data_IF_977435212607
#
_entry.id   IF_977435212607
#
_cell.length_a   1.000
_cell.length_b   1.000
_cell.length_c   1.000
_cell.angle_alpha   90.00
_cell.angle_beta   90.00
_cell.angle_gamma   90.00
#
_symmetry.space_group_name_H-M   'P 1'
#
loop_
_entity.id
_entity.type
_entity.pdbx_description
1 polymer ?
#
# COMPACT_ATOMS: atom_id res chain seq x y z
N UNK A 1 35.67 62.09 -6.15
CA UNK A 1 34.93 61.38 -7.48
C UNK A 1 35.05 59.88 -7.53
N UNK A 2 33.46 59.43 -7.91
CA UNK A 2 32.98 58.16 -8.53
C UNK A 2 33.39 57.14 -7.42
N UNK A 3 32.44 56.28 -6.80
CA UNK A 3 31.31 55.60 -8.10
C UNK A 3 30.37 54.87 -6.98
N UNK A 4 29.04 55.59 -6.88
CA UNK A 4 27.77 54.85 -7.61
C UNK A 4 27.58 53.44 -6.88
N UNK A 5 26.15 53.45 -6.16
CA UNK A 5 25.69 52.43 -5.44
C UNK A 5 24.93 51.65 -6.63
N UNK A 6 24.91 50.15 -6.27
CA UNK A 6 24.18 49.17 -6.94
C UNK A 6 22.92 48.78 -6.13
N UNK A 7 22.08 48.48 -5.56
CA UNK A 7 21.16 47.83 -4.97
C UNK A 7 20.63 46.57 -6.13
N UNK A 8 20.93 45.69 -4.86
CA UNK A 8 19.89 44.08 -5.87
C UNK A 8 19.93 43.75 -4.82
N UNK A 9 18.68 43.66 -4.04
CA UNK A 9 18.21 43.05 -3.39
C UNK A 9 17.47 42.15 -3.68
N UNK A 10 18.13 41.03 -4.20
CA UNK A 10 17.21 39.77 -4.39
C UNK A 10 16.53 39.34 -2.90
N UNK A 11 15.45 39.58 -2.86
CA UNK A 11 14.85 38.92 -2.21
C UNK A 11 14.33 37.30 -2.61
N UNK A 12 14.95 35.92 -1.97
CA UNK A 12 14.44 34.71 -2.26
C UNK A 12 13.05 34.75 -1.98
N UNK A 13 12.12 34.60 -2.29
CA UNK A 13 10.83 34.38 -2.13
C UNK A 13 11.22 32.67 -1.66
N UNK A 14 10.72 32.73 -0.04
CA UNK A 14 10.89 31.41 1.01
C UNK A 14 9.55 30.85 -0.19
N UNK A 15 9.55 29.60 -0.97
CA UNK A 15 8.47 28.95 -1.10
C UNK A 15 8.63 28.40 -0.04
N UNK A 16 7.02 28.33 0.60
CA UNK A 16 6.64 28.03 1.47
C UNK A 16 7.59 26.41 1.32
N UNK A 17 7.78 25.73 2.60
CA UNK A 17 8.53 24.50 2.65
C UNK A 17 7.82 23.85 3.83
N UNK A 18 6.36 23.30 2.78
CA UNK A 18 5.16 22.95 3.81
C UNK A 18 5.50 22.51 5.24
N UNK A 19 5.13 23.07 6.16
CA UNK A 19 5.53 22.64 7.38
C UNK A 19 5.11 21.61 7.73
N UNK A 20 5.91 20.75 8.10
CA UNK A 20 5.77 19.24 8.87
C UNK A 20 4.58 18.77 9.58
N UNK A 21 4.25 19.93 10.44
CA UNK A 21 3.26 20.11 11.82
C UNK A 21 2.13 19.51 11.57
N UNK A 22 1.25 19.56 10.50
CA UNK A 22 0.12 19.29 9.90
C UNK A 22 -0.23 18.28 9.39
N UNK A 23 0.50 17.72 8.99
CA UNK A 23 0.28 15.65 8.44
C UNK A 23 0.00 14.88 9.88
N UNK A 24 0.72 15.03 10.76
CA UNK A 24 -0.39 14.68 12.04
C UNK A 24 -1.58 14.48 12.39
N UNK A 25 -2.05 15.81 12.30
CA UNK A 25 -3.75 15.79 12.84
C UNK A 25 -4.50 14.95 11.51
N UNK A 26 -3.84 15.45 10.70
CA UNK A 26 -5.15 14.65 9.54
C UNK A 26 -5.15 13.03 9.09
N UNK A 27 -4.02 12.69 9.82
CA UNK A 27 -3.58 11.51 9.97
C UNK A 27 -4.38 10.52 11.06
N UNK A 28 -4.18 11.31 11.81
CA UNK A 28 -5.06 10.83 13.32
C UNK A 28 -6.34 10.55 12.97
N UNK A 29 -7.04 12.09 12.43
CA UNK A 29 -8.36 12.23 11.98
C UNK A 29 -9.06 11.07 11.39
N UNK A 30 -8.15 10.84 10.44
CA UNK A 30 -8.57 10.11 9.03
C UNK A 30 -8.44 8.29 10.11
N UNK A 31 -7.73 8.05 11.12
CA UNK A 31 -7.62 6.84 11.51
C UNK A 31 -9.08 6.79 12.37
N UNK A 32 -8.75 7.77 13.34
CA UNK A 32 -10.49 7.97 14.11
C UNK A 32 -11.80 7.40 13.51
N UNK A 33 -11.76 8.35 12.51
CA UNK A 33 -12.99 8.25 11.53
C UNK A 33 -13.69 7.22 11.10
N UNK A 34 -12.48 6.42 10.73
CA UNK A 34 -12.53 5.04 9.53
C UNK A 34 -12.89 3.76 11.22
N UNK A 35 -12.39 4.26 12.18
CA UNK A 35 -12.53 3.05 13.72
C UNK A 35 -14.07 2.97 13.94
N UNK A 36 -14.40 4.35 14.26
CA UNK A 36 -15.87 4.55 14.09
C UNK A 36 -16.54 4.27 12.96
N UNK A 37 -16.30 4.39 11.91
CA UNK A 37 -17.45 3.82 10.97
C UNK A 37 -17.21 2.29 10.77
N UNK A 38 -16.30 1.69 10.86
CA UNK A 38 -16.13 0.21 11.04
C UNK A 38 -16.49 -0.34 12.59
N UNK A 39 -16.71 0.06 13.14
CA UNK A 39 -17.32 -0.14 14.71
C UNK A 39 -19.13 0.15 14.08
N UNK A 40 -19.77 0.64 13.81
CA UNK A 40 -20.83 1.05 13.25
C UNK A 40 -21.42 -0.21 12.34
N UNK A 41 -20.60 -0.50 11.08
CA UNK A 41 -20.79 -0.95 10.02
C UNK A 41 -20.62 -2.35 10.74
N UNK A 42 -19.97 -2.94 12.21
CA UNK A 42 -20.01 -4.16 12.54
C UNK A 42 -20.92 -4.16 13.08
N UNK A 43 -21.50 -3.24 14.14
CA UNK A 43 -22.79 -3.08 15.12
C UNK A 43 -21.94 -3.98 16.19
N UNK A 44 -20.43 -3.35 16.51
CA UNK A 44 -19.82 -3.59 18.14
C UNK A 44 -20.65 -3.06 19.05
N UNK A 45 -20.82 -3.78 20.17
CA UNK A 45 -20.89 -3.04 21.43
C UNK A 45 -19.03 -2.16 21.55
N UNK A 46 -19.56 -0.71 22.62
CA UNK A 46 -17.98 -0.25 23.02
C UNK A 46 -17.09 -1.20 23.35
N UNK A 47 -17.38 -2.69 24.75
CA UNK A 47 -16.36 -3.44 24.69
C UNK A 47 -15.79 -3.93 23.53
N UNK A 48 -16.88 -4.41 22.81
CA UNK A 48 -16.11 -5.38 21.42
C UNK A 48 -15.54 -4.16 20.81
N UNK A 49 -15.68 -2.85 20.36
CA UNK A 49 -14.95 -2.16 20.05
C UNK A 49 -13.64 -1.76 20.53
N UNK A 50 -13.44 -1.72 21.72
CA UNK A 50 -12.09 -1.34 22.94
C UNK A 50 -11.09 -2.75 22.58
N UNK A 51 -12.17 -4.12 22.40
CA UNK A 51 -10.95 -5.19 22.40
C UNK A 51 -10.67 -5.64 20.83
N UNK A 52 -11.34 -4.81 19.99
CA UNK A 52 -10.82 -4.93 18.84
C UNK A 52 -9.61 -4.00 18.21
N UNK A 53 -9.60 -2.69 18.45
CA UNK A 53 -8.68 -1.91 18.62
C UNK A 53 -7.28 -2.18 19.51
N UNK A 54 -7.37 -2.84 20.62
CA UNK A 54 -6.55 -3.81 21.20
C UNK A 54 -6.16 -4.13 20.43
N UNK A 55 -6.43 -5.69 20.39
CA UNK A 55 -6.03 -6.53 19.30
C UNK A 55 -5.43 -6.14 17.62
N UNK A 56 -6.12 -5.06 17.39
CA UNK A 56 -5.39 -4.51 16.05
C UNK A 56 -3.93 -3.61 16.57
N UNK A 57 -3.61 -3.05 17.55
CA UNK A 57 -2.85 -2.69 17.60
C UNK A 57 -1.56 -3.29 18.16
N UNK A 58 -1.87 -4.50 19.14
CA UNK A 58 -0.95 -5.82 19.36
C UNK A 58 -0.72 -5.80 18.13
N UNK A 59 -1.10 -6.63 17.14
CA UNK A 59 -1.01 -7.35 15.47
C UNK A 59 -0.01 -6.16 14.60
N UNK A 60 -0.20 -5.05 15.01
CA UNK A 60 0.18 -4.03 13.60
C UNK A 60 1.79 -4.11 13.68
N UNK A 61 2.39 -3.77 14.68
CA UNK A 61 3.86 -4.09 14.29
C UNK A 61 4.31 -5.05 13.40
N UNK A 62 3.78 -6.20 13.99
CA UNK A 62 4.12 -7.58 12.51
C UNK A 62 3.43 -7.53 11.08
N UNK A 63 2.58 -6.68 11.20
CA UNK A 63 1.89 -6.42 9.97
C UNK A 63 2.57 -5.69 9.54
N UNK A 64 3.21 -5.03 9.83
CA UNK A 64 3.96 -3.24 9.35
C UNK A 64 5.58 -4.18 8.77
N UNK A 65 5.94 -4.91 10.03
CA UNK A 65 7.13 -5.43 9.14
C UNK A 65 6.92 -6.15 8.26
N UNK A 66 5.76 -7.54 7.79
CA UNK A 66 5.48 -7.98 6.89
C UNK A 66 5.24 -7.39 5.70
N UNK A 67 4.53 -6.34 5.62
CA UNK A 67 4.61 -5.31 4.91
C UNK A 67 5.62 -4.67 4.08
N UNK A 68 6.78 -4.11 5.17
CA UNK A 68 7.60 -3.76 4.51
C UNK A 68 8.73 -4.76 3.65
N UNK A 69 8.80 -5.96 4.05
CA UNK A 69 8.88 -7.24 3.88
C UNK A 69 9.20 -7.30 2.79
N UNK A 70 7.71 -7.34 2.26
CA UNK A 70 6.80 -7.75 0.67
C UNK A 70 7.31 -6.46 -0.09
N UNK A 71 7.43 -5.38 0.43
CA UNK A 71 7.76 -4.63 -0.57
C UNK A 71 9.42 -4.65 -1.10
N UNK A 72 10.34 -4.67 -0.10
CA UNK A 72 11.77 -5.12 -0.33
C UNK A 72 11.83 -5.80 -1.61
N UNK A 73 10.96 -7.18 -1.31
CA UNK A 73 11.20 -8.20 -2.19
C UNK A 73 10.64 -7.99 -3.83
N UNK A 74 9.45 -7.12 -3.89
CA UNK A 74 9.34 -6.37 -4.88
C UNK A 74 10.14 -5.71 -5.81
N UNK A 75 10.36 -4.48 -4.63
CA UNK A 75 11.82 -3.80 -5.25
C UNK A 75 13.17 -5.00 -6.03
N UNK A 76 13.21 -5.29 -4.96
CA UNK A 76 14.17 -6.47 -5.65
C UNK A 76 14.36 -7.31 -6.94
N UNK A 77 12.61 -7.92 -6.82
CA UNK A 77 12.25 -8.10 -8.23
C UNK A 77 12.28 -7.43 -9.32
N UNK A 78 12.21 -5.83 -8.83
CA UNK A 78 12.40 -5.05 -10.00
C UNK A 78 13.41 -4.43 -10.22
N UNK A 79 14.50 -4.58 -9.88
CA UNK A 79 16.09 -4.81 -9.95
C UNK A 79 17.08 -5.75 -10.49
N UNK A 80 16.03 -6.95 -10.57
CA UNK A 80 16.81 -7.93 -11.49
C UNK A 80 15.69 -7.90 -12.71
N UNK A 81 14.80 -8.25 -12.54
CA UNK A 81 13.75 -7.97 -14.43
C UNK A 81 14.03 -6.90 -14.97
N UNK A 82 14.62 -5.99 -14.77
CA UNK A 82 14.73 -4.67 -15.56
C UNK A 82 14.80 -5.00 -17.54
N UNK A 83 14.29 -4.44 -18.10
CA UNK A 83 14.36 -4.78 -19.43
C UNK A 83 16.21 -4.59 -19.95
N UNK A 84 16.68 -5.59 -20.90
CA UNK A 84 17.94 -4.88 -21.41
C UNK A 84 19.19 -4.77 -19.77
N UNK A 85 18.78 -5.68 -18.97
CA UNK A 85 19.67 -6.14 -17.82
C UNK A 85 19.25 -7.75 -17.35
N UNK A 86 20.51 -8.03 -17.78
CA UNK A 86 20.56 -9.75 -17.41
C UNK A 86 20.48 -10.27 -15.84
N UNK A 87 18.45 -10.79 -15.73
CA UNK A 87 18.76 -11.13 -14.54
C UNK A 87 19.26 -11.84 -13.80
N UNK A 88 20.50 -12.41 -12.60
CA UNK A 88 20.45 -12.79 -11.85
C UNK A 88 19.88 -13.91 -11.22
N UNK A 89 19.71 -15.21 -11.71
CA UNK A 89 19.15 -16.56 -11.28
C UNK A 89 18.93 -16.59 -9.85
N UNK A 90 20.07 -16.67 -9.44
CA UNK A 90 20.28 -16.93 -7.71
C UNK A 90 19.64 -16.59 -7.03
N UNK A 91 19.50 -15.15 -7.13
CA UNK A 91 18.82 -13.74 -6.98
C UNK A 91 16.88 -13.82 -6.78
N UNK A 92 16.97 -13.92 -7.97
CA UNK A 92 15.32 -14.10 -8.45
C UNK A 92 15.08 -15.69 -7.91
N UNK A 93 15.62 -16.15 -7.80
CA UNK A 93 15.41 -17.41 -7.17
C UNK A 93 15.46 -17.18 -5.20
N UNK A 94 16.05 -16.65 -4.40
CA UNK A 94 16.14 -16.27 -3.28
C UNK A 94 15.49 -15.14 -2.91
N UNK A 95 14.63 -14.43 -3.67
CA UNK A 95 13.61 -13.34 -4.08
C UNK A 95 11.97 -14.07 -3.88
N UNK A 96 12.26 -15.56 -4.98
CA UNK A 96 11.01 -16.10 -4.75
C UNK A 96 10.72 -16.83 -3.69
N UNK A 97 11.82 -17.51 -3.22
CA UNK A 97 11.32 -17.98 -1.34
C UNK A 97 11.30 -16.87 -0.81
N UNK A 98 11.97 -15.85 -0.61
CA UNK A 98 11.43 -15.28 0.22
C UNK A 98 9.88 -14.54 0.26
N UNK A 99 9.59 -14.21 -0.89
CA UNK A 99 8.31 -13.94 -0.99
C UNK A 99 7.22 -15.07 -0.66
N UNK A 100 7.34 -16.34 -1.09
CA UNK A 100 6.55 -17.40 -0.40
C UNK A 100 6.84 -17.71 0.96
N UNK A 101 7.70 -17.32 1.68
CA UNK A 101 8.20 -17.12 3.60
C UNK A 101 7.08 -16.24 4.19
N UNK A 102 7.15 -14.78 3.57
CA UNK A 102 6.18 -13.80 3.39
C UNK A 102 4.48 -13.59 3.40
N UNK A 103 4.68 -14.57 2.29
CA UNK A 103 3.01 -14.83 2.30
C UNK A 103 2.62 -16.12 3.33
N UNK A 104 3.11 -16.64 3.76
CA UNK A 104 3.14 -18.03 4.56
C UNK A 104 2.75 -17.06 5.90
N UNK A 105 3.72 -16.60 6.32
CA UNK A 105 4.04 -15.71 8.15
C UNK A 105 2.74 -14.66 7.93
N UNK A 106 2.36 -14.50 6.25
CA UNK A 106 1.65 -13.20 6.76
C UNK A 106 -0.02 -13.69 6.52
N UNK A 107 -0.06 -15.24 6.51
CA UNK A 107 -1.56 -15.80 6.33
C UNK A 107 -1.46 -16.30 8.10
N UNK A 108 -0.40 -16.67 8.48
CA UNK A 108 -0.28 -17.57 9.83
C UNK A 108 -0.84 -15.72 10.81
N UNK A 109 -0.17 -14.93 10.45
CA UNK A 109 -0.22 -13.19 11.69
C UNK A 109 -1.80 -13.14 11.24
N UNK A 110 -3.11 -13.77 10.27
CA UNK A 110 -4.21 -13.54 10.12
C UNK A 110 -5.00 -14.24 10.70
N UNK A 111 -4.93 -15.49 10.75
CA UNK A 111 -4.98 -16.86 11.59
C UNK A 111 -5.25 -16.75 13.06
N UNK A 112 -3.74 -16.38 13.60
CA UNK A 112 -4.01 -15.53 15.06
C UNK A 112 -4.33 -14.85 15.07
N UNK A 113 -4.73 -13.05 14.67
CA UNK A 113 -5.69 -12.48 14.75
C UNK A 113 -7.30 -12.73 14.96
N UNK A 114 -7.35 -13.76 14.01
CA UNK A 114 -8.84 -14.37 14.06
C UNK A 114 -8.68 -15.08 15.49
N UNK A 115 -8.11 -15.62 15.76
CA UNK A 115 -8.76 -16.78 16.32
C UNK A 115 -8.52 -15.52 17.98
N UNK A 116 -7.97 -14.49 18.01
CA UNK A 116 -7.99 -13.40 19.28
C UNK A 116 -9.57 -12.97 18.77
N UNK A 117 -9.76 -12.47 17.86
CA UNK A 117 -10.98 -11.87 17.42
C UNK A 117 -12.42 -12.61 17.68
N UNK A 118 -12.14 -13.86 17.62
CA UNK A 118 -13.26 -14.91 17.62
C UNK A 118 -13.72 -15.03 19.00
N UNK A 119 -12.71 -14.79 19.76
CA UNK A 119 -12.89 -14.72 21.29
C UNK A 119 -14.10 -13.80 22.25
N UNK A 120 -14.47 -12.92 20.75
CA UNK A 120 -15.12 -11.46 21.62
C UNK A 120 -16.22 -11.16 20.42
N UNK A 121 -16.02 -11.49 18.99
CA UNK A 121 -16.91 -11.08 18.05
C UNK A 121 -17.71 -12.63 17.34
N UNK A 122 -19.62 -11.85 17.04
CA UNK A 122 -19.89 -13.43 16.67
C UNK A 122 -19.55 -13.53 15.09
N UNK A 123 -19.65 -14.45 14.64
CA UNK A 123 -19.56 -14.99 13.44
C UNK A 123 -19.73 -14.16 12.26
N UNK A 124 -21.25 -14.04 12.44
CA UNK A 124 -21.92 -12.72 11.70
C UNK A 124 -20.88 -11.10 11.28
N UNK A 125 -20.33 -10.78 12.75
CA UNK A 125 -19.56 -9.78 12.94
C UNK A 125 -18.02 -10.02 12.43
N UNK A 126 -17.48 -11.74 12.18
CA UNK A 126 -16.51 -11.71 12.11
C UNK A 126 -16.39 -11.57 10.12
N UNK A 127 -17.39 -11.77 9.68
CA UNK A 127 -17.85 -12.53 8.03
C UNK A 127 -17.85 -10.54 7.68
N UNK A 128 -18.70 -9.78 8.52
CA UNK A 128 -18.73 -8.27 7.86
C UNK A 128 -17.29 -8.26 7.76
N UNK A 129 -16.36 -7.87 9.31
CA UNK A 129 -15.09 -7.69 9.26
C UNK A 129 -14.46 -8.11 7.52
N UNK A 130 -14.44 -9.37 7.76
CA UNK A 130 -13.47 -9.85 6.44
C UNK A 130 -14.11 -9.22 5.28
N UNK A 131 -15.46 -8.70 4.62
CA UNK A 131 -15.54 -8.36 3.60
C UNK A 131 -15.44 -7.03 3.71
N UNK A 132 -15.52 -5.88 4.96
CA UNK A 132 -14.43 -4.81 5.14
C UNK A 132 -13.17 -5.13 4.81
N UNK A 133 -12.62 -5.67 4.88
CA UNK A 133 -10.88 -6.10 4.82
C UNK A 133 -10.70 -5.96 2.92
N UNK A 134 -11.34 -7.04 2.40
CA UNK A 134 -11.21 -7.13 1.04
C UNK A 134 -11.33 -6.05 0.59
N UNK A 135 -12.63 -5.50 0.72
CA UNK A 135 -13.09 -3.66 0.30
C UNK A 135 -12.08 -3.07 0.13
N UNK A 136 -11.26 -2.91 1.60
CA UNK A 136 -9.80 -2.23 1.86
C UNK A 136 -8.57 -2.42 1.03
N UNK A 137 -8.77 -3.77 0.75
CA UNK A 137 -7.47 -4.24 -0.08
C UNK A 137 -7.75 -3.56 -0.95
N UNK A 138 -8.65 -4.24 -2.01
CA UNK A 138 -9.12 -4.14 -3.51
C UNK A 138 -8.64 -2.68 -3.81
N UNK A 139 -9.25 -1.50 -2.91
CA UNK A 139 -9.02 -0.09 -2.76
C UNK A 139 -7.33 0.44 -2.95
N UNK A 140 -6.78 -0.47 -2.14
CA UNK A 140 -5.61 -0.09 -1.71
C UNK A 140 -4.87 -0.11 -3.36
N UNK A 141 -5.09 -1.22 -3.65
CA UNK A 141 -4.39 -2.02 -5.02
C UNK A 141 -4.60 -0.98 -6.25
N UNK A 142 -5.97 -0.78 -6.10
CA UNK A 142 -6.50 0.53 -7.45
C UNK A 142 -5.97 2.12 -7.42
N UNK A 143 -4.84 2.35 -5.99
CA UNK A 143 -4.20 3.56 -6.03
C UNK A 143 -2.87 3.49 -6.17
N UNK A 144 -1.99 2.35 -6.53
CA UNK A 144 -1.14 2.12 -6.81
C UNK A 144 -0.40 2.92 -8.33
N UNK A 145 1.01 3.05 -8.16
CA UNK A 145 1.44 4.04 -9.58
C UNK A 145 1.48 3.91 -10.46
N UNK A 146 0.37 3.32 -11.20
CA UNK A 146 -0.36 2.77 -12.48
C UNK A 146 -1.81 2.96 -13.10
N UNK A 147 -2.30 3.40 -11.92
CA UNK A 147 -3.76 3.74 -11.66
C UNK A 147 -4.02 4.52 -12.84
N UNK A 148 -3.23 4.99 -13.44
CA UNK A 148 -3.62 6.74 -14.91
C UNK A 148 -2.58 6.11 -16.33
N UNK A 149 -2.82 4.85 -16.82
CA UNK A 149 -2.30 4.63 -18.17
C UNK A 149 -3.84 3.81 -18.65
N UNK A 150 -4.92 4.71 -18.86
CA UNK A 150 -4.80 5.00 -20.22
C UNK A 150 -5.37 3.62 -21.08
N UNK A 151 -6.77 3.84 -21.30
CA UNK A 151 -7.20 2.63 -22.14
C UNK A 151 -6.47 2.85 -23.66
N UNK A 152 -5.74 2.40 -24.29
CA UNK A 152 -5.42 2.60 -25.83
C UNK A 152 -4.24 1.41 -26.15
N UNK A 153 -4.63 0.77 -26.86
CA UNK A 153 -3.80 -0.02 -27.96
C UNK A 153 -3.00 -1.56 -27.15
N UNK A 154 -3.72 -2.31 -27.08
CA UNK A 154 -3.40 -3.84 -27.23
C UNK A 154 -4.89 -4.12 -27.92
N UNK A 155 -4.61 -4.15 -29.88
CA UNK A 155 -6.02 -4.49 -30.44
C UNK A 155 -5.67 -3.82 -31.94
N UNK A 156 -4.13 -3.78 -32.24
CA UNK A 156 -4.30 -3.93 -33.30
C UNK A 156 -3.36 -5.26 -33.92
N UNK A 157 -4.55 -6.53 -34.55
CA UNK A 157 -4.34 -7.67 -35.24
C UNK A 157 -3.84 -7.03 -36.49
N UNK A 158 -2.31 -7.08 -36.44
CA UNK A 158 -1.75 -7.23 -37.37
C UNK A 158 -1.67 -8.24 -37.99
N UNK A 159 -2.45 -8.40 -39.30
CA UNK A 159 -3.34 -9.23 -40.62
C UNK A 159 -1.88 -10.11 -40.57
N UNK A 160 -2.42 -11.07 -41.19
CA UNK A 160 -1.33 -12.08 -41.69
C UNK A 160 -2.62 -12.07 -43.35
N UNK A 161 -2.27 -11.73 -43.88
CA UNK A 161 -2.85 -11.81 -44.98
C UNK A 161 -2.15 -10.65 -46.07
N UNK A 162 -1.21 -11.58 -47.33
CA UNK A 162 -1.23 -10.76 -48.97
C UNK A 162 0.36 -10.83 -49.18
N UNK A 163 0.65 -11.72 -49.21
CA UNK A 163 1.87 -11.56 -50.36
C UNK A 163 1.99 -12.29 -50.91
N UNK A 164 0.99 -12.48 -52.29
CA UNK A 164 1.16 -13.19 -53.38
C UNK A 164 1.46 -12.06 -54.54
N UNK A 165 2.52 -12.25 -55.80
CA UNK A 165 2.23 -11.82 -56.67
C UNK A 165 2.92 -12.75 -58.23
N UNK A 166 2.14 -12.89 -58.79
CA UNK A 166 2.75 -13.38 -60.56
C UNK A 166 3.65 -14.55 -60.51
#
# INVERSE_FOLDING_TARGET
MKRIAWLLVLAPSLLAAQTPSDTGGAARDGRQRREAWVGRALGLSADQAAKLEATRARFAPQRRALMARRRAIFEGFRGQLQPGIAANADSVRKLLDARDQNRGAFAQLQRDEEKEIAGYLSPVQRARLDLLRERFAGMRSRRGPGGRRGRGGWGSRESWHRARPQ
#
